data_IF_558963158349
#
_entry.id   IF_558963158349
#
_cell.length_a   1.000
_cell.length_b   1.000
_cell.length_c   1.000
_cell.angle_alpha   90.00
_cell.angle_beta   90.00
_cell.angle_gamma   90.00
#
_symmetry.space_group_name_H-M   'P 1'
#
loop_
_entity.id
_entity.type
_entity.pdbx_description
1 polymer ?
#
# COMPACT_ATOMS: atom_id res chain seq x y z
N UNK A 1 -16.75 -6.10 -19.49
CA UNK A 1 -16.24 -4.51 -20.27
C UNK A 1 -17.24 -3.36 -18.91
N UNK A 2 -18.35 -3.17 -18.65
CA UNK A 2 -18.88 -2.86 -17.66
C UNK A 2 -17.96 -2.51 -16.41
N UNK A 3 -17.62 -4.02 -15.72
CA UNK A 3 -16.34 -4.13 -14.67
C UNK A 3 -15.17 -3.40 -14.46
N UNK A 4 -14.75 -3.62 -15.96
CA UNK A 4 -13.35 -2.61 -16.39
C UNK A 4 -13.65 -1.31 -16.18
N UNK A 5 -14.98 -0.59 -16.15
CA UNK A 5 -14.94 0.90 -16.25
C UNK A 5 -15.58 1.39 -15.00
N UNK A 6 -15.00 0.30 -14.18
CA UNK A 6 -15.62 0.74 -12.82
C UNK A 6 -17.42 1.05 -12.40
N UNK A 7 -18.05 0.85 -13.40
CA UNK A 7 -19.67 1.18 -13.63
C UNK A 7 -20.41 -0.04 -13.38
N UNK A 8 -19.42 -1.16 -12.96
CA UNK A 8 -21.00 -2.53 -12.63
C UNK A 8 -21.42 -2.39 -11.42
N UNK A 9 -22.95 -2.26 -11.33
CA UNK A 9 -23.49 -2.35 -10.29
C UNK A 9 -23.76 -3.64 -9.76
N UNK A 10 -22.84 -4.47 -9.97
CA UNK A 10 -22.65 -6.08 -10.23
C UNK A 10 -21.62 -6.42 -8.92
N UNK A 11 -20.93 -5.44 -9.00
CA UNK A 11 -19.37 -5.23 -8.11
C UNK A 11 -19.42 -4.50 -7.04
N UNK A 12 -19.90 -4.91 -5.59
CA UNK A 12 -19.68 -3.92 -4.45
C UNK A 12 -18.23 -4.57 -3.75
N UNK A 13 -18.11 -3.49 -3.28
CA UNK A 13 -17.11 -3.17 -2.32
C UNK A 13 -17.10 -2.68 -1.19
N UNK A 14 -16.42 -3.28 -0.04
CA UNK A 14 -16.64 -2.96 1.12
C UNK A 14 -15.46 -2.98 1.90
N UNK A 15 -15.41 -2.05 2.64
CA UNK A 15 -14.35 -1.98 3.80
C UNK A 15 -14.83 -2.49 5.07
N UNK A 16 -13.79 -3.28 5.23
CA UNK A 16 -14.17 -3.95 6.64
C UNK A 16 -13.75 -3.19 8.19
N UNK A 17 -13.00 -2.19 7.65
CA UNK A 17 -12.42 -1.20 8.76
C UNK A 17 -13.74 0.16 9.18
N UNK A 18 -14.30 0.37 8.18
CA UNK A 18 -15.45 1.40 8.27
C UNK A 18 -17.19 0.35 8.35
N UNK A 19 -17.02 -0.77 8.12
CA UNK A 19 -18.54 -1.67 8.08
C UNK A 19 -18.04 -3.12 8.80
N UNK A 20 -17.61 -2.60 10.21
CA UNK A 20 -17.23 -3.70 10.59
C UNK A 20 -17.91 -4.49 11.73
N UNK A 21 -19.46 -3.93 11.66
CA UNK A 21 -20.47 -4.64 12.18
C UNK A 21 -21.46 -5.48 11.95
N UNK A 22 -22.10 -6.45 12.97
CA UNK A 22 -22.86 -7.83 12.28
C UNK A 22 -23.97 -7.08 11.21
N UNK A 23 -24.57 -5.81 10.91
CA UNK A 23 -26.27 -5.46 10.68
C UNK A 23 -25.66 -5.28 9.04
N UNK A 24 -24.13 -4.71 8.69
CA UNK A 24 -23.64 -4.55 7.33
C UNK A 24 -23.61 -5.96 6.87
N UNK A 25 -23.36 -7.41 7.45
CA UNK A 25 -22.84 -8.84 7.00
C UNK A 25 -24.39 -9.10 6.99
N UNK A 26 -25.29 -8.46 7.41
CA UNK A 26 -26.98 -9.28 7.60
C UNK A 26 -27.38 -8.53 6.34
N UNK A 27 -27.19 -7.09 5.72
CA UNK A 27 -27.82 -6.42 4.48
C UNK A 27 -27.34 -7.04 3.50
N UNK A 28 -25.78 -7.36 3.73
CA UNK A 28 -25.15 -8.47 2.37
C UNK A 28 -26.20 -10.00 2.15
N UNK A 29 -26.15 -10.54 3.18
CA UNK A 29 -27.00 -11.76 3.35
C UNK A 29 -28.01 -11.46 2.62
N UNK A 30 -28.62 -10.79 2.75
CA UNK A 30 -30.26 -10.62 2.47
C UNK A 30 -30.15 -10.02 0.84
N UNK A 31 -28.84 -9.35 0.50
CA UNK A 31 -28.95 -8.96 -0.78
C UNK A 31 -28.67 -9.79 -1.96
N UNK A 32 -27.21 -10.87 -1.38
CA UNK A 32 -26.78 -12.34 -2.02
C UNK A 32 -27.80 -12.97 -2.30
N UNK A 33 -29.19 -12.95 -1.96
CA UNK A 33 -30.47 -13.87 -2.34
C UNK A 33 -30.57 -13.24 -4.02
N UNK A 34 -30.60 -11.98 -4.56
CA UNK A 34 -31.23 -11.73 -5.58
C UNK A 34 -30.30 -11.84 -6.66
N UNK A 35 -30.36 -12.77 -7.49
CA UNK A 35 -29.49 -12.45 -8.79
C UNK A 35 -28.97 -11.16 -9.07
N UNK A 36 -27.47 -11.39 -10.07
CA UNK A 36 -27.19 -10.14 -10.91
C UNK A 36 -28.26 -9.58 -11.33
N UNK A 37 -28.28 -8.08 -11.65
CA UNK A 37 -29.38 -7.16 -12.67
C UNK A 37 -28.95 -7.39 -14.29
N UNK A 38 -27.60 -7.56 -14.37
CA UNK A 38 -26.37 -7.38 -15.66
C UNK A 38 -25.52 -8.73 -15.47
N UNK A 39 -25.19 -9.52 -16.50
CA UNK A 39 -24.55 -10.44 -16.71
C UNK A 39 -24.63 -11.65 -15.62
N UNK A 40 -23.55 -12.74 -15.10
CA UNK A 40 -23.68 -13.85 -14.84
C UNK A 40 -23.76 -14.03 -13.10
N UNK A 41 -22.55 -13.25 -12.46
CA UNK A 41 -22.37 -12.94 -11.74
C UNK A 41 -22.34 -11.28 -10.04
N UNK A 42 -22.52 -11.68 -9.42
CA UNK A 42 -22.90 -10.44 -7.80
C UNK A 42 -21.26 -10.57 -7.52
N UNK A 43 -20.73 -9.59 -7.69
CA UNK A 43 -19.33 -10.09 -6.86
C UNK A 43 -19.22 -8.67 -5.16
N UNK A 44 -18.69 -9.73 -4.39
CA UNK A 44 -18.63 -8.88 -3.23
C UNK A 44 -17.11 -8.71 -2.59
N UNK A 45 -16.75 -7.88 -2.64
CA UNK A 45 -15.11 -7.54 -2.58
C UNK A 45 -15.37 -6.62 -0.87
N UNK A 46 -14.72 -7.37 -0.12
CA UNK A 46 -14.18 -7.27 1.75
C UNK A 46 -12.98 -7.04 1.97
N UNK A 47 -12.67 -5.60 2.01
CA UNK A 47 -10.97 -5.21 2.34
C UNK A 47 -11.02 -5.53 3.12
N UNK A 48 -10.08 -5.47 4.18
CA UNK A 48 -9.69 -5.59 5.48
C UNK A 48 -10.41 -6.44 6.59
N UNK A 49 -10.67 -7.86 5.71
CA UNK A 49 -12.12 -8.52 6.49
C UNK A 49 -11.70 -8.91 7.50
N UNK A 50 -9.97 -8.61 8.17
CA UNK A 50 -9.80 -8.92 9.80
C UNK A 50 -10.09 -7.84 10.48
N UNK A 51 -11.13 -6.65 10.03
CA UNK A 51 -11.08 -6.14 10.84
C UNK A 51 -12.98 -6.19 10.97
N UNK A 52 -13.70 -7.41 10.64
CA UNK A 52 -14.68 -7.41 11.40
C UNK A 52 -15.10 -7.93 12.84
N UNK A 53 -16.04 -7.89 12.53
CA UNK A 53 -16.35 -8.42 14.26
C UNK A 53 -16.87 -9.85 14.29
N UNK A 54 -16.83 -10.36 15.84
CA UNK A 54 -16.73 -11.66 16.03
C UNK A 54 -18.41 -12.00 15.05
N UNK A 55 -19.65 -10.88 15.60
CA UNK A 55 -20.74 -11.37 14.89
C UNK A 55 -20.84 -11.30 13.67
N UNK A 56 -20.26 -10.31 12.90
CA UNK A 56 -20.17 -10.30 11.61
C UNK A 56 -19.48 -11.60 11.02
N UNK A 57 -18.42 -12.05 11.56
CA UNK A 57 -18.02 -13.52 10.72
C UNK A 57 -19.42 -14.42 10.85
N UNK A 58 -19.81 -14.79 11.88
CA UNK A 58 -20.30 -15.77 11.92
C UNK A 58 -21.71 -15.34 11.30
N UNK A 59 -21.99 -14.31 11.16
CA UNK A 59 -23.18 -13.45 9.74
C UNK A 59 -22.96 -14.54 8.41
N UNK A 60 -21.06 -13.80 8.25
CA UNK A 60 -20.87 -14.24 6.68
C UNK A 60 -20.43 -16.05 6.71
N UNK A 61 -20.76 -16.54 7.49
CA UNK A 61 -19.80 -17.79 7.53
C UNK A 61 -21.35 -18.64 6.78
N UNK A 62 -22.65 -18.29 7.40
CA UNK A 62 -23.89 -18.99 6.40
C UNK A 62 -23.92 -18.79 5.33
N UNK A 63 -23.48 -17.36 4.73
CA UNK A 63 -23.41 -17.56 3.12
C UNK A 63 -22.41 -18.08 2.32
N UNK A 64 -20.87 -18.31 3.67
CA UNK A 64 -19.53 -19.10 2.82
C UNK A 64 -20.27 -20.27 2.76
N UNK A 65 -20.89 -21.31 3.59
CA UNK A 65 -21.55 -22.48 3.21
C UNK A 65 -21.90 -22.75 2.39
N UNK A 66 -23.51 -22.16 1.91
CA UNK A 66 -24.07 -22.85 1.05
C UNK A 66 -24.47 -21.10 0.07
N UNK A 67 -22.83 -20.78 -0.79
CA UNK A 67 -22.63 -19.69 -1.57
C UNK A 67 -23.74 -19.72 -2.66
N UNK A 68 -24.77 -18.79 -2.88
CA UNK A 68 -25.48 -18.60 -4.18
C UNK A 68 -24.45 -18.85 -5.86
N UNK A 69 -25.17 -19.17 -6.36
CA UNK A 69 -24.32 -19.72 -7.55
C UNK A 69 -23.87 -18.68 -8.42
N UNK A 70 -24.53 -17.30 -8.19
CA UNK A 70 -24.45 -16.41 -8.62
C UNK A 70 -23.40 -15.06 -7.92
N UNK A 71 -22.87 -15.99 -7.08
CA UNK A 71 -22.34 -14.35 -6.10
C UNK A 71 -20.69 -15.35 -5.89
N UNK A 72 -19.77 -14.07 -5.81
CA UNK A 72 -18.54 -14.48 -5.37
C UNK A 72 -18.49 -13.84 -4.31
N UNK A 73 -17.62 -14.18 -3.47
CA UNK A 73 -17.01 -13.28 -2.44
C UNK A 73 -15.35 -13.30 -2.31
N UNK A 74 -14.85 -11.93 -2.72
CA UNK A 74 -13.04 -11.96 -2.62
C UNK A 74 -13.00 -10.92 -1.55
N UNK A 75 -12.15 -11.83 -0.49
CA UNK A 75 -11.87 -11.48 1.30
C UNK A 75 -10.65 -10.97 1.01
N UNK A 76 -10.01 -9.89 0.64
CA UNK A 76 -8.89 -9.43 0.87
C UNK A 76 -8.32 -8.83 2.68
N UNK A 77 -7.10 -8.96 2.64
CA UNK A 77 -6.69 -8.72 4.13
C UNK A 77 -5.35 -8.77 4.43
N UNK A 78 -4.77 -7.51 4.82
CA UNK A 78 -2.94 -7.14 5.32
C UNK A 78 -2.80 -8.73 6.61
N UNK A 79 -3.53 -9.02 7.54
CA UNK A 79 -3.31 -9.70 8.44
C UNK A 79 -4.11 -10.96 8.46
N UNK A 80 -3.79 -11.77 7.55
CA UNK A 80 -4.42 -13.62 7.53
C UNK A 80 -4.49 -14.12 8.81
N UNK A 81 -3.63 -14.07 9.98
CA UNK A 81 -3.64 -14.64 10.89
C UNK A 81 -5.00 -14.27 12.09
N UNK A 82 -5.23 -13.20 11.55
CA UNK A 82 -6.57 -12.64 12.51
C UNK A 82 -7.96 -13.22 11.59
N UNK A 83 -8.27 -13.90 10.47
CA UNK A 83 -8.83 -14.74 10.27
C UNK A 83 -9.11 -15.65 10.58
N UNK A 84 -10.59 -16.08 11.11
CA UNK A 84 -11.19 -17.31 11.65
C UNK A 84 -10.98 -18.73 10.85
N UNK A 85 -10.42 -20.01 11.05
CA UNK A 85 -10.00 -21.14 10.80
C UNK A 85 -11.21 -21.54 9.99
N UNK A 86 -12.54 -20.91 10.26
CA UNK A 86 -13.93 -21.65 9.65
C UNK A 86 -14.07 -20.91 8.49
N UNK A 87 -13.44 -19.62 8.62
CA UNK A 87 -13.71 -18.77 7.02
C UNK A 87 -12.90 -19.20 6.12
N UNK A 88 -11.51 -19.21 7.10
CA UNK A 88 -10.15 -19.93 5.57
C UNK A 88 -10.37 -21.27 5.32
N UNK A 89 -11.25 -22.47 6.14
CA UNK A 89 -11.33 -23.32 5.30
C UNK A 89 -12.34 -23.79 3.94
N UNK A 90 -12.99 -22.59 4.01
CA UNK A 90 -14.17 -22.59 3.00
C UNK A 90 -13.75 -21.36 1.71
N UNK A 91 -12.81 -21.16 1.97
CA UNK A 91 -12.04 -19.85 0.83
C UNK A 91 -10.36 -20.79 0.34
N UNK A 92 -10.84 -20.42 -1.50
CA UNK A 92 -9.40 -20.16 -1.60
C UNK A 92 -8.41 -19.22 -1.28
N UNK A 93 -6.85 -19.74 -1.02
CA UNK A 93 -6.32 -18.58 -0.87
C UNK A 93 -5.18 -18.38 -1.59
N UNK A 94 -4.95 -17.20 -1.58
CA UNK A 94 -4.18 -16.66 -2.68
C UNK A 94 -3.16 -15.39 -1.63
N UNK A 95 -1.91 -15.44 -1.84
CA UNK A 95 -0.70 -15.00 -1.10
C UNK A 95 -0.63 -14.07 -1.99
N UNK A 96 -0.17 -12.79 -1.70
CA UNK A 96 0.22 -11.48 -2.49
C UNK A 96 1.69 -11.16 -1.85
N UNK A 97 2.77 -11.32 -2.44
CA UNK A 97 4.05 -10.84 -2.07
C UNK A 97 4.28 -9.07 -2.90
N UNK A 98 5.65 -8.38 -1.63
CA UNK A 98 5.90 -7.57 -2.18
C UNK A 98 6.62 -7.23 -3.36
N UNK A 99 6.26 -6.36 -4.20
CA UNK A 99 6.66 -6.32 -5.56
C UNK A 99 8.44 -5.71 -5.64
N UNK A 100 9.22 -6.57 -5.91
CA UNK A 100 10.77 -5.81 -6.22
C UNK A 100 11.10 -4.49 -6.75
N UNK A 101 12.00 -3.68 -6.53
CA UNK A 101 12.16 -2.49 -6.85
C UNK A 101 12.10 -2.44 -7.77
N UNK A 102 12.84 -2.89 -8.91
CA UNK A 102 13.25 -3.09 -10.18
C UNK A 102 11.83 -3.12 -10.83
N UNK A 103 10.57 -4.40 -10.81
CA UNK A 103 9.67 -4.23 -11.12
C UNK A 103 8.76 -2.73 -10.96
N UNK A 104 8.99 -2.36 -9.99
CA UNK A 104 7.81 -1.00 -9.41
C UNK A 104 8.66 0.17 -10.18
N UNK A 105 9.83 0.28 -10.55
CA UNK A 105 10.72 1.37 -11.22
C UNK A 105 10.01 1.09 -12.92
N UNK A 106 10.71 -0.22 -13.36
CA UNK A 106 9.91 -0.45 -14.78
C UNK A 106 8.20 0.04 -15.02
N UNK A 107 7.37 -0.49 -14.24
CA UNK A 107 6.25 0.27 -14.17
C UNK A 107 5.86 1.76 -13.92
N UNK A 108 6.75 2.02 -13.20
CA UNK A 108 6.15 3.65 -12.99
C UNK A 108 6.92 4.33 -14.34
N UNK A 109 8.06 3.66 -14.78
CA UNK A 109 8.86 4.79 -15.97
C UNK A 109 7.70 4.49 -17.23
N UNK A 110 6.92 3.06 -17.26
CA UNK A 110 5.69 3.20 -18.41
C UNK A 110 4.74 3.91 -17.85
N UNK A 111 4.36 3.96 -16.69
CA UNK A 111 3.54 5.62 -16.38
C UNK A 111 3.87 6.81 -16.76
N UNK A 112 5.45 7.28 -16.68
CA UNK A 112 5.99 8.38 -16.69
C UNK A 112 5.68 8.90 -18.30
N UNK A 113 5.71 7.74 -19.40
CA UNK A 113 6.08 7.89 -20.33
C UNK A 113 4.46 8.04 -20.79
N UNK A 114 3.47 7.86 -20.09
CA UNK A 114 2.51 8.07 -20.96
C UNK A 114 1.37 9.04 -20.22
N UNK A 115 2.14 9.57 -18.75
CA UNK A 115 1.38 10.96 -18.50
C UNK A 115 2.07 12.02 -18.87
N UNK A 116 3.14 11.53 -19.64
CA UNK A 116 4.79 12.26 -20.65
C UNK A 116 5.30 13.21 -19.25
N UNK A 117 5.65 12.59 -18.18
CA UNK A 117 6.47 13.10 -16.92
C UNK A 117 8.18 12.58 -17.24
N UNK A 118 8.79 13.90 -17.19
CA UNK A 118 10.33 13.78 -17.67
C UNK A 118 10.95 13.00 -16.38
N UNK A 119 11.41 11.98 -16.07
CA UNK A 119 12.22 11.62 -14.99
C UNK A 119 13.01 10.80 -14.91
N UNK A 120 14.55 10.73 -14.31
CA UNK A 120 15.48 9.82 -14.37
C UNK A 120 15.46 8.48 -13.87
N UNK A 121 15.75 7.68 -14.74
CA UNK A 121 15.86 6.34 -14.00
C UNK A 121 16.54 6.00 -12.80
N UNK A 122 17.50 6.70 -12.43
CA UNK A 122 17.49 6.61 -10.69
C UNK A 122 16.54 7.49 -9.68
N UNK A 123 15.81 8.31 -10.13
CA UNK A 123 14.71 8.97 -9.36
C UNK A 123 13.85 7.66 -8.98
N UNK A 124 13.29 7.06 -10.26
CA UNK A 124 12.55 6.10 -10.54
C UNK A 124 12.64 4.62 -10.04
N UNK A 125 14.19 4.31 -9.75
CA UNK A 125 14.38 3.46 -8.68
C UNK A 125 14.57 3.92 -7.23
N UNK A 126 14.77 5.05 -7.28
CA UNK A 126 14.82 5.60 -5.74
C UNK A 126 13.48 5.96 -4.84
N UNK A 127 12.23 6.22 -5.70
CA UNK A 127 11.10 6.48 -6.09
C UNK A 127 10.74 4.49 -5.30
N UNK A 128 10.65 3.88 -6.07
CA UNK A 128 10.54 2.62 -6.39
C UNK A 128 11.19 1.76 -5.01
N UNK A 129 12.57 1.90 -4.38
CA UNK A 129 12.82 1.78 -3.03
C UNK A 129 12.21 2.33 -1.52
N UNK A 130 11.74 3.17 -1.91
CA UNK A 130 11.30 3.98 -1.22
C UNK A 130 9.53 3.21 -0.41
N UNK A 131 8.94 2.92 -1.39
CA UNK A 131 7.71 2.04 -1.65
C UNK A 131 8.01 0.63 -1.07
N UNK A 132 8.87 0.46 -0.76
CA UNK A 132 8.66 -0.78 0.23
C UNK A 132 7.87 -1.99 -0.44
N UNK A 133 7.91 -1.94 -1.51
CA UNK A 133 6.80 -3.11 -2.32
C UNK A 133 5.66 -2.68 -2.66
N UNK A 134 5.37 -1.65 -2.35
CA UNK A 134 4.06 -0.79 -2.75
C UNK A 134 4.03 -0.45 -3.69
N UNK A 135 3.26 -0.43 -4.58
CA UNK A 135 3.05 0.10 -5.81
C UNK A 135 2.26 1.37 -5.48
N UNK A 136 0.83 1.44 -5.00
CA UNK A 136 0.36 2.54 -4.69
C UNK A 136 1.47 3.74 -4.07
N UNK A 137 2.04 3.20 -2.65
CA UNK A 137 2.65 4.16 -2.12
C UNK A 137 3.82 4.88 -3.73
N UNK A 138 4.39 3.92 -4.07
CA UNK A 138 5.31 4.50 -5.93
C UNK A 138 4.41 5.33 -5.89
N UNK A 139 3.34 5.48 -6.23
CA UNK A 139 2.73 5.74 -7.33
C UNK A 139 2.38 7.59 -6.90
N UNK A 140 1.94 7.19 -5.55
CA UNK A 140 1.79 8.45 -4.69
C UNK A 140 3.31 9.57 -4.09
N UNK A 141 4.12 9.14 -3.99
CA UNK A 141 5.40 9.63 -4.18
C UNK A 141 5.88 10.09 -5.54
N UNK A 142 5.45 9.00 -6.43
CA UNK A 142 5.53 9.76 -7.75
C UNK A 142 4.48 11.48 -8.07
N UNK A 143 3.37 11.11 -7.80
CA UNK A 143 2.87 12.10 -7.76
C UNK A 143 2.58 12.98 -6.84
N UNK A 144 3.19 13.34 -5.88
CA UNK A 144 3.76 14.44 -4.97
C UNK A 144 4.90 15.27 -5.62
N UNK A 145 5.51 14.32 -6.29
CA UNK A 145 6.89 15.10 -6.55
C UNK A 145 6.83 15.84 -8.39
N UNK A 146 6.05 15.03 -8.74
CA UNK A 146 5.57 15.54 -10.01
C UNK A 146 4.61 16.88 -9.75
N UNK A 147 3.39 17.03 -9.11
CA UNK A 147 3.27 18.74 -8.58
C UNK A 147 3.96 19.31 -7.77
N UNK A 148 4.92 18.92 -7.32
CA UNK A 148 5.68 19.94 -6.88
C UNK A 148 6.91 20.32 -7.88
N UNK A 149 7.05 19.45 -8.65
CA UNK A 149 8.17 19.93 -9.71
C UNK A 149 7.38 19.68 -11.17
N UNK A 150 6.49 20.36 -11.04
CA UNK A 150 5.29 20.72 -12.27
C UNK A 150 6.49 21.15 -13.56
N UNK A 151 6.02 20.41 -14.99
CA UNK A 151 7.23 20.58 -15.68
C UNK A 151 8.81 20.79 -15.85
N UNK A 152 8.94 19.75 -14.41
CA UNK A 152 10.50 19.62 -14.50
C UNK A 152 10.97 18.31 -14.82
N UNK A 153 12.21 17.76 -14.88
CA UNK A 153 13.12 16.49 -14.61
C UNK A 153 13.01 16.12 -13.45
N UNK A 154 12.14 15.52 -13.17
CA UNK A 154 12.01 14.58 -11.71
C UNK A 154 13.96 14.11 -11.78
N UNK A 155 14.47 14.62 -10.65
CA UNK A 155 16.21 13.95 -10.32
C UNK A 155 15.55 13.10 -9.35
N UNK A 156 17.14 12.35 -8.78
CA UNK A 156 17.21 11.71 -7.34
C UNK A 156 16.97 12.91 -6.47
N UNK A 157 17.93 13.91 -6.53
CA UNK A 157 17.68 14.77 -5.70
C UNK A 157 16.43 15.27 -5.69
N UNK A 158 15.63 15.48 -5.98
CA UNK A 158 14.31 16.47 -6.04
C UNK A 158 13.44 15.27 -5.82
N UNK A 159 13.33 13.99 -5.42
CA UNK A 159 12.66 13.00 -4.95
C UNK A 159 13.13 13.09 -3.55
N UNK A 160 14.49 13.41 -2.76
CA UNK A 160 14.93 13.15 -1.95
C UNK A 160 14.57 14.24 -0.87
N UNK A 161 14.20 15.66 -1.48
CA UNK A 161 14.07 17.15 -1.15
C UNK A 161 12.49 16.41 -0.61
N UNK A 162 11.84 15.74 -1.39
CA UNK A 162 10.37 16.03 -1.28
C UNK A 162 9.86 15.07 -0.24
N UNK A 163 10.66 13.86 -0.33
CA UNK A 163 10.56 12.31 1.08
C UNK A 163 10.91 13.26 1.96
N UNK A 164 11.59 14.36 2.11
CA UNK A 164 12.56 13.89 3.60
C UNK A 164 13.46 13.41 3.62
N UNK A 165 14.15 12.57 3.35
CA UNK A 165 14.89 11.13 3.17
C UNK A 165 16.52 12.32 2.68
N UNK A 166 17.00 11.07 3.81
CA UNK A 166 18.34 11.59 3.60
C UNK A 166 19.39 10.50 2.69
N UNK A 167 20.20 11.37 2.10
CA UNK A 167 20.96 10.69 1.47
C UNK A 167 22.10 9.52 2.06
N UNK A 168 22.39 8.29 1.70
CA UNK A 168 22.65 7.07 2.37
C UNK A 168 24.15 7.75 2.30
N UNK A 169 24.95 8.82 1.82
CA UNK A 169 26.28 9.54 2.21
C UNK A 169 26.18 10.03 3.69
N UNK A 170 25.17 10.27 3.88
CA UNK A 170 25.07 10.72 5.06
C UNK A 170 25.28 10.06 6.53
N UNK A 171 24.34 8.87 6.04
CA UNK A 171 24.43 7.87 7.42
C UNK A 171 25.29 7.27 7.07
N UNK A 172 26.43 6.90 5.89
CA UNK A 172 27.87 6.49 5.86
C UNK A 172 28.66 7.74 6.56
N UNK A 173 28.47 8.70 6.62
CA UNK A 173 29.42 9.70 7.64
C UNK A 173 28.72 9.55 8.86
N UNK A 174 27.79 9.50 9.49
CA UNK A 174 27.04 9.14 10.52
C UNK A 174 28.13 7.53 11.10
N UNK A 175 27.78 7.12 10.68
CA UNK A 175 28.38 6.00 11.13
C UNK A 175 30.19 5.99 10.79
N UNK A 176 30.65 6.18 10.18
CA UNK A 176 32.40 6.63 10.26
C UNK A 176 32.53 7.58 11.44
N UNK A 177 31.74 8.36 12.21
CA UNK A 177 31.95 8.80 13.05
C UNK A 177 31.98 8.23 14.30
N UNK A 178 30.76 7.68 14.30
CA UNK A 178 30.29 6.71 15.24
C UNK A 178 31.58 5.42 15.61
N UNK A 179 32.38 4.87 14.55
CA UNK A 179 33.30 4.17 14.85
C UNK A 179 34.39 4.88 15.06
N UNK A 180 34.61 6.16 14.53
CA UNK A 180 35.91 6.87 15.09
C UNK A 180 35.71 7.48 16.45
N UNK A 181 34.91 7.41 17.22
CA UNK A 181 34.40 8.08 18.29
C UNK A 181 33.72 9.31 18.67
N UNK A 182 33.66 10.02 17.68
CA UNK A 182 33.63 11.70 17.04
C UNK A 182 32.12 11.87 17.84
N UNK A 183 32.40 11.97 19.12
CA UNK A 183 30.69 11.96 19.04
C UNK A 183 30.20 14.17 19.66
N UNK A 184 30.96 14.69 19.08
CA UNK A 184 31.15 16.42 18.73
C UNK A 184 30.62 16.30 17.64
N UNK A 185 31.24 15.76 16.57
CA UNK A 185 30.94 15.76 15.29
C UNK A 185 29.48 15.01 14.86
N UNK A 186 29.11 13.96 15.84
CA UNK A 186 28.10 13.33 15.90
C UNK A 186 26.86 14.16 16.12
N UNK A 187 26.56 15.39 16.90
CA UNK A 187 25.97 16.04 17.90
C UNK A 187 25.76 17.05 16.59
N UNK A 188 27.06 17.86 16.02
CA UNK A 188 26.49 18.12 15.13
C UNK A 188 25.76 17.97 13.71
N UNK A 189 25.90 16.21 13.48
CA UNK A 189 25.32 16.14 12.28
C UNK A 189 23.78 16.22 12.45
N UNK A 190 23.34 15.62 13.90
CA UNK A 190 22.30 15.35 14.70
C UNK A 190 21.52 17.00 14.69
N UNK A 191 21.99 18.24 14.79
CA UNK A 191 21.80 19.62 15.04
C UNK A 191 21.50 20.27 13.37
N UNK A 192 22.36 19.95 12.08
CA UNK A 192 22.11 20.19 11.14
C UNK A 192 21.01 19.42 10.76
N UNK A 193 20.49 18.22 10.46
CA UNK A 193 19.49 17.45 10.31
C UNK A 193 18.18 18.07 10.87
N UNK A 194 18.16 18.58 12.18
CA UNK A 194 17.03 19.22 13.04
C UNK A 194 16.73 20.53 12.81
N UNK A 195 18.18 21.25 12.19
CA UNK A 195 18.00 22.31 11.69
C UNK A 195 16.81 22.44 10.33
N UNK A 196 16.94 21.36 9.17
CA UNK A 196 16.81 21.09 8.15
C UNK A 196 15.29 21.08 8.49
N UNK A 197 14.59 20.72 9.28
CA UNK A 197 12.83 20.88 9.79
C UNK A 197 13.08 18.76 10.02
N UNK A 198 13.32 18.16 10.02
CA UNK A 198 13.31 16.64 9.82
C UNK A 198 13.01 16.17 11.27
N UNK A 199 12.02 14.50 11.11
CA UNK A 199 12.21 14.53 12.80
C UNK A 199 12.99 13.89 13.01
N UNK A 200 13.85 13.40 14.14
CA UNK A 200 14.57 13.10 14.65
C UNK A 200 13.90 11.31 14.66
N UNK A 201 12.83 10.97 14.88
CA UNK A 201 12.38 9.57 15.09
C UNK A 201 12.53 8.73 13.94
N UNK A 202 12.10 9.29 12.57
CA UNK A 202 12.32 8.79 11.41
C UNK A 202 13.59 8.83 10.96
N UNK A 203 14.51 9.49 11.29
CA UNK A 203 15.98 9.82 10.73
C UNK A 203 16.53 8.67 11.54
N UNK A 204 16.30 8.18 12.78
CA UNK A 204 16.89 7.01 13.62
C UNK A 204 16.16 5.71 12.57
N UNK A 205 14.92 6.06 12.42
CA UNK A 205 14.00 4.83 11.93
C UNK A 205 15.02 4.19 10.20
N UNK A 206 15.57 5.23 9.10
CA UNK A 206 15.96 5.59 8.07
C UNK A 206 17.03 4.90 8.33
N UNK A 207 18.18 5.40 9.36
CA UNK A 207 19.46 4.81 9.82
C UNK A 207 19.43 3.03 10.41
N UNK A 208 18.56 2.76 10.82
CA UNK A 208 18.20 1.53 10.94
C UNK A 208 17.98 0.50 9.74
N UNK A 209 17.18 1.00 8.90
CA UNK A 209 17.19 1.06 7.71
C UNK A 209 18.48 0.47 6.64
N UNK A 210 19.10 1.44 6.59
CA UNK A 210 20.28 1.42 6.26
C UNK A 210 21.93 0.76 6.55
N UNK A 211 21.21 0.01 7.70
CA UNK A 211 22.29 -1.29 8.60
C UNK A 211 22.16 -1.83 7.92
N UNK A 212 20.89 -2.32 7.49
CA UNK A 212 20.30 -3.77 7.11
C UNK A 212 20.85 -4.70 6.03
#
# INVERSE_FOLDING_TARGET
>A
MAANEGRSVNVIEIDAASNNGVDNIREIREEVKYPPSEGNYKVYIIDEVHMLSPGAYNALLKTLEEPPKHVIFILATTDPQKIPATILSRCQRFDFRRINASEIAKTLGSYAEKEQISVTEEALYLVARLADGSMRDALSILDQCTAFYYNEELTKDKVLEIVGSVDDSVFFEMTSKIMDKDADGLMKSVDDMMMKGRDPGQYVNDYIGHLR
#
